data_IF_037489681306
#
_entry.id   IF_037489681306
#
_cell.length_a   1.000
_cell.length_b   1.000
_cell.length_c   1.000
_cell.angle_alpha   90.00
_cell.angle_beta   90.00
_cell.angle_gamma   90.00
#
_symmetry.space_group_name_H-M   'P 1'
#
loop_
_entity.id
_entity.type
_entity.pdbx_description
1 polymer ?
#
# COMPACT_ATOMS: atom_id res chain seq x y z
N UNK A 1 18.84 6.21 -37.95
CA UNK A 1 18.04 5.50 -38.74
C UNK A 1 16.68 6.20 -37.91
N UNK A 2 15.47 6.50 -38.76
CA UNK A 2 14.95 7.44 -38.04
C UNK A 2 13.89 6.40 -37.22
N UNK A 3 13.43 6.82 -35.79
CA UNK A 3 12.34 6.00 -35.25
C UNK A 3 11.21 5.70 -35.99
N UNK A 4 11.32 4.22 -36.11
CA UNK A 4 9.86 3.97 -36.78
C UNK A 4 8.52 4.27 -35.86
N UNK A 5 7.88 5.07 -36.35
CA UNK A 5 6.81 5.20 -35.52
C UNK A 5 5.95 4.33 -34.59
N UNK A 6 5.87 4.60 -33.23
CA UNK A 6 5.38 3.21 -32.58
C UNK A 6 3.64 3.51 -32.75
N UNK A 7 2.99 1.79 -33.62
CA UNK A 7 1.87 1.86 -33.85
C UNK A 7 1.00 1.60 -32.60
N UNK A 8 0.34 2.67 -32.22
CA UNK A 8 -0.41 2.03 -31.00
C UNK A 8 -1.93 1.76 -31.76
N UNK A 9 -2.08 0.13 -31.25
CA UNK A 9 -3.38 -0.22 -31.59
C UNK A 9 -4.30 0.48 -30.92
N UNK A 10 -5.61 1.48 -31.39
CA UNK A 10 -6.43 2.30 -30.58
C UNK A 10 -6.95 1.09 -29.60
N UNK A 11 -7.78 0.24 -29.95
CA UNK A 11 -8.37 -0.97 -29.00
C UNK A 11 -7.49 -1.11 -27.71
N UNK A 12 -6.41 -1.78 -27.78
CA UNK A 12 -5.62 -2.20 -26.95
C UNK A 12 -5.53 -1.38 -25.76
N UNK A 13 -5.52 -0.01 -26.41
CA UNK A 13 -4.74 1.37 -25.39
C UNK A 13 -6.08 1.37 -24.28
N UNK A 14 -7.52 1.92 -25.00
CA UNK A 14 -8.56 1.30 -24.72
C UNK A 14 -8.79 0.48 -23.79
N UNK A 15 -8.66 -0.55 -23.88
CA UNK A 15 -8.59 -2.15 -23.10
C UNK A 15 -7.75 -1.48 -21.73
N UNK A 16 -6.35 -1.14 -21.88
CA UNK A 16 -5.36 -1.23 -20.82
C UNK A 16 -5.84 0.16 -19.92
N UNK A 17 -6.64 1.34 -20.81
CA UNK A 17 -7.08 2.21 -20.08
C UNK A 17 -8.19 2.03 -19.06
N UNK A 18 -8.98 0.98 -19.67
CA UNK A 18 -10.27 0.23 -18.73
C UNK A 18 -9.94 -0.64 -17.38
N UNK A 19 -8.79 -1.31 -17.89
CA UNK A 19 -8.01 -1.41 -16.73
C UNK A 19 -7.21 -1.31 -15.74
N UNK A 20 -6.65 -0.22 -15.64
CA UNK A 20 -6.24 0.71 -15.04
C UNK A 20 -7.45 1.67 -14.73
N UNK A 21 -8.32 2.34 -15.00
CA UNK A 21 -9.36 2.89 -14.53
C UNK A 21 -10.59 2.07 -13.46
N UNK A 22 -10.67 0.46 -13.46
CA UNK A 22 -11.15 -0.98 -13.30
C UNK A 22 -10.54 -1.33 -11.85
N UNK A 23 -9.07 -1.05 -11.64
CA UNK A 23 -8.42 -1.40 -10.60
C UNK A 23 -9.11 -0.58 -8.91
N UNK A 24 -9.04 -2.05 -7.91
CA UNK A 24 -9.50 -1.74 -6.59
C UNK A 24 -9.06 -0.34 -5.99
N UNK A 25 -9.62 0.38 -5.19
CA UNK A 25 -8.86 1.38 -4.53
C UNK A 25 -8.86 1.02 -3.17
N UNK A 26 -8.81 -0.15 -2.57
CA UNK A 26 -8.99 -0.79 -1.45
C UNK A 26 -7.59 -0.77 -0.62
N UNK A 27 -7.62 0.42 0.30
CA UNK A 27 -5.99 0.34 1.13
C UNK A 27 -5.67 -1.02 1.70
N UNK A 28 -4.46 -1.06 1.88
CA UNK A 28 -4.05 -2.01 2.95
C UNK A 28 -4.28 -1.95 3.75
N UNK A 29 -4.88 -2.70 4.77
CA UNK A 29 -5.02 -2.28 6.57
C UNK A 29 -3.46 -2.75 7.23
N UNK A 30 -2.80 -3.15 7.05
CA UNK A 30 -1.69 -3.88 8.10
C UNK A 30 -0.67 -3.19 6.99
N UNK A 31 0.84 -2.99 8.16
CA UNK A 31 1.94 -3.16 7.24
C UNK A 31 2.46 -4.67 6.69
N UNK A 32 3.05 -4.80 5.70
CA UNK A 32 2.99 -5.70 5.03
C UNK A 32 4.66 -6.79 5.21
N UNK A 33 4.31 -7.98 5.56
CA UNK A 33 6.03 -8.57 5.48
C UNK A 33 6.38 -8.55 4.59
N UNK A 34 6.08 -8.57 3.51
CA UNK A 34 6.22 -8.62 1.77
C UNK A 34 7.16 -7.17 1.10
N UNK A 35 7.12 -6.57 2.22
CA UNK A 35 7.44 -5.02 2.19
C UNK A 35 8.45 -4.38 3.15
N UNK A 36 8.38 -4.83 4.16
CA UNK A 36 9.48 -4.64 5.29
C UNK A 36 10.30 -4.16 5.36
N UNK A 37 11.30 -4.99 4.08
CA UNK A 37 12.46 -4.95 3.66
C UNK A 37 12.78 -3.76 3.03
N UNK A 38 11.90 -2.91 2.44
CA UNK A 38 12.38 -1.85 1.63
C UNK A 38 13.01 -0.78 2.49
N UNK A 39 14.42 -0.22 2.08
CA UNK A 39 14.91 0.42 2.84
C UNK A 39 14.52 1.62 3.56
N UNK A 40 13.60 2.23 2.73
CA UNK A 40 12.64 3.91 3.03
C UNK A 40 11.67 3.49 4.16
N UNK A 41 12.29 3.48 5.27
CA UNK A 41 11.11 3.54 6.44
C UNK A 41 9.89 4.78 6.81
N UNK A 42 10.36 6.05 5.83
CA UNK A 42 9.26 6.97 5.40
C UNK A 42 8.02 6.05 4.31
N UNK A 43 8.49 5.52 3.73
CA UNK A 43 7.55 5.05 2.42
C UNK A 43 6.38 3.90 2.94
N UNK A 44 7.07 2.92 3.84
CA UNK A 44 6.23 1.86 4.82
C UNK A 44 5.69 2.47 5.69
N UNK A 45 5.68 4.15 6.18
CA UNK A 45 5.14 4.79 7.26
C UNK A 45 3.73 5.31 6.75
N UNK A 46 4.30 5.76 5.18
CA UNK A 46 3.04 6.46 4.40
C UNK A 46 2.12 5.30 3.64
N UNK A 47 2.50 4.24 3.40
CA UNK A 47 1.83 3.18 3.02
C UNK A 47 0.94 2.58 4.10
N UNK A 48 1.08 2.44 5.51
CA UNK A 48 0.43 2.43 6.94
C UNK A 48 -0.25 2.92 7.39
N UNK A 49 -0.35 4.44 6.67
CA UNK A 49 -1.21 5.50 7.19
C UNK A 49 -2.34 6.00 5.89
N UNK A 50 -2.22 5.69 4.76
CA UNK A 50 -2.97 5.84 3.57
C UNK A 50 -2.62 6.97 2.90
N UNK A 51 -1.11 7.50 3.27
CA UNK A 51 -0.87 8.84 2.93
C UNK A 51 -1.04 9.47 1.52
N UNK A 52 -0.78 8.55 0.61
CA UNK A 52 -1.60 8.64 -0.75
C UNK A 52 -1.91 7.29 -1.68
N UNK A 53 -3.34 7.26 -2.51
CA UNK A 53 -3.90 6.04 -3.03
C UNK A 53 -3.09 6.09 -3.81
N UNK A 54 -1.95 4.37 -4.09
CA UNK A 54 -1.05 4.62 -5.38
C UNK A 54 -2.07 3.65 -5.81
N UNK A 55 -2.05 4.06 -7.52
CA UNK A 55 -2.80 3.58 -8.65
C UNK A 55 -1.78 3.53 -9.86
N UNK A 56 -1.67 1.97 -10.04
CA UNK A 56 -0.88 1.31 -11.25
C UNK A 56 -1.34 1.36 -11.99
N UNK A 57 -0.18 1.65 -13.09
CA UNK A 57 -0.74 1.78 -14.66
C UNK A 57 -1.23 -0.07 -15.44
N UNK A 58 -1.15 -0.08 -16.78
CA UNK A 58 -1.94 -1.51 -16.73
C UNK A 58 -0.77 -2.67 -17.08
N UNK A 59 0.28 -2.32 -17.24
CA UNK A 59 1.36 -3.16 -17.36
C UNK A 59 1.83 -3.59 -15.82
N UNK A 60 1.81 -3.15 -15.06
CA UNK A 60 1.80 -3.12 -13.66
C UNK A 60 0.57 -4.22 -13.28
N UNK A 61 -0.65 -3.73 -13.58
CA UNK A 61 -1.58 -4.73 -13.45
C UNK A 61 -1.31 -6.20 -14.16
N UNK A 62 -1.22 -5.94 -14.93
CA UNK A 62 -0.73 -7.45 -15.85
C UNK A 62 0.43 -7.63 -14.99
N UNK A 63 1.54 -7.20 -14.67
CA UNK A 63 2.20 -7.93 -14.35
C UNK A 63 2.04 -8.68 -12.92
N UNK A 64 1.18 -8.07 -11.98
CA UNK A 64 0.62 -8.44 -10.71
C UNK A 64 -0.28 -9.91 -11.30
N UNK A 65 -1.46 -9.85 -12.23
CA UNK A 65 -1.76 -10.80 -12.55
C UNK A 65 -1.26 -12.17 -13.48
N UNK A 66 -0.21 -11.95 -14.04
CA UNK A 66 1.04 -12.65 -14.71
C UNK A 66 1.66 -13.84 -13.74
N UNK A 67 1.88 -12.82 -12.37
CA UNK A 67 2.35 -13.39 -11.04
C UNK A 67 1.25 -14.10 -10.23
N UNK A 68 -0.16 -13.81 -10.28
CA UNK A 68 -0.62 -15.04 -9.78
C UNK A 68 -0.70 -16.24 -10.41
N UNK A 69 -1.08 -15.99 -11.64
CA UNK A 69 -0.98 -17.09 -12.47
C UNK A 69 -0.22 -18.05 -12.52
N UNK A 70 1.26 -17.23 -12.38
CA UNK A 70 2.42 -17.81 -12.70
C UNK A 70 2.94 -19.01 -11.31
N UNK A 71 2.30 -18.55 -10.20
CA UNK A 71 2.65 -18.98 -8.72
C UNK A 71 1.78 -20.32 -8.38
N UNK A 72 0.14 -20.36 -9.17
CA UNK A 72 -0.51 -21.08 -9.20
C UNK A 72 -0.31 -22.24 -10.46
N UNK A 73 -0.15 -22.48 -10.98
CA UNK A 73 1.48 -23.36 -12.22
C UNK A 73 2.88 -23.91 -11.55
N UNK A 74 2.97 -23.12 -10.71
CA UNK A 74 3.93 -23.59 -10.40
C UNK A 74 3.95 -24.43 -9.30
N UNK A 75 2.96 -24.16 -8.17
CA UNK A 75 2.48 -25.10 -7.44
C UNK A 75 1.75 -26.20 -7.98
N UNK A 76 0.93 -25.91 -8.93
CA UNK A 76 0.63 -27.40 -9.55
C UNK A 76 1.57 -28.05 -9.64
N UNK A 77 3.00 -27.88 -10.26
CA UNK A 77 3.94 -28.74 -10.97
C UNK A 77 4.82 -29.19 -9.71
N UNK A 78 4.90 -28.53 -8.51
CA UNK A 78 5.62 -28.60 -7.64
C UNK A 78 4.76 -30.13 -7.24
N UNK A 79 3.64 -29.97 -6.55
CA UNK A 79 2.62 -31.01 -5.95
C UNK A 79 2.79 -32.14 -7.11
N UNK A 80 2.67 -31.89 -8.36
CA UNK A 80 3.38 -32.88 -8.83
C UNK A 80 4.02 -34.01 -9.37
N UNK A 81 5.46 -33.32 -8.39
CA UNK A 81 6.88 -33.84 -8.18
C UNK A 81 6.55 -34.99 -7.24
N UNK A 82 7.25 -36.40 -7.59
CA UNK A 82 6.96 -37.73 -6.77
C UNK A 82 7.91 -37.05 -5.62
N UNK A 83 7.64 -37.57 -4.36
CA UNK A 83 8.31 -37.39 -3.18
C UNK A 83 8.16 -35.84 -2.40
N UNK A 84 7.70 -35.25 -3.29
CA UNK A 84 7.66 -33.69 -2.65
C UNK A 84 6.24 -33.41 -2.39
N UNK A 85 6.27 -33.56 -0.65
CA UNK A 85 4.87 -32.74 0.07
C UNK A 85 4.81 -31.13 -0.50
N UNK A 86 4.03 -30.84 -0.56
CA UNK A 86 3.61 -29.06 -0.68
C UNK A 86 2.08 -29.16 -0.19
N UNK A 87 1.87 -28.42 0.76
CA UNK A 87 0.92 -27.77 1.59
C UNK A 87 0.92 -26.07 1.26
N UNK A 88 0.01 -25.62 0.52
CA UNK A 88 -0.13 -23.99 -0.26
C UNK A 88 -1.13 -23.81 0.62
N UNK A 89 -1.99 -24.27 1.22
CA UNK A 89 -3.16 -23.56 1.87
C UNK A 89 -3.09 -24.58 3.85
N UNK A 90 -3.51 -24.26 4.89
CA UNK A 90 -3.97 -24.27 5.70
C UNK A 90 -4.54 -25.46 6.19
N UNK A 91 -5.43 -25.90 7.41
CA UNK A 91 -6.32 -26.75 7.58
C UNK A 91 -7.92 -26.28 7.69
N UNK A 92 -7.48 -24.66 7.42
CA UNK A 92 -9.35 -24.19 6.78
C UNK A 92 -9.16 -23.95 5.57
N UNK A 93 -8.26 -24.48 4.35
CA UNK A 93 -8.03 -23.75 2.92
C UNK A 93 -7.90 -22.84 2.62
N UNK A 94 -7.13 -21.60 3.72
CA UNK A 94 -6.77 -20.45 3.40
C UNK A 94 -5.25 -20.63 3.22
N UNK A 95 -4.77 -19.20 2.99
CA UNK A 95 -3.14 -18.96 2.39
C UNK A 95 -2.75 -19.28 4.07
N UNK A 96 -1.61 -19.39 4.21
CA UNK A 96 -0.70 -19.39 5.82
C UNK A 96 -0.77 -18.16 6.09
N UNK A 97 -1.67 -17.20 7.10
CA UNK A 97 -1.26 -16.19 7.13
C UNK A 97 -0.72 -16.11 8.97
N UNK A 98 -0.10 -14.60 8.86
CA UNK A 98 0.26 -14.38 10.47
C UNK A 98 0.50 -12.87 10.50
N UNK A 99 0.06 -12.75 12.18
CA UNK A 99 -0.23 -11.61 12.57
C UNK A 99 0.33 -11.44 13.76
N UNK A 100 0.96 -9.81 13.75
CA UNK A 100 1.72 -9.81 14.62
C UNK A 100 1.30 -7.84 15.35
N UNK A 101 1.74 -7.62 16.47
CA UNK A 101 1.28 -5.89 16.91
C UNK A 101 -0.30 -5.50 16.42
N UNK A 102 -1.02 -6.60 17.09
CA UNK A 102 -2.33 -6.18 17.21
C UNK A 102 -3.15 -6.94 15.73
N UNK A 103 -1.83 -7.58 14.70
CA UNK A 103 -2.70 -7.23 13.35
C UNK A 103 -2.20 -6.63 12.22
N UNK A 104 -1.62 -5.28 13.17
CA UNK A 104 -0.87 -4.17 12.50
C UNK A 104 0.40 -4.57 11.23
N UNK A 105 0.94 -5.67 11.71
CA UNK A 105 1.87 -6.26 10.90
C UNK A 105 1.52 -7.98 10.53
N UNK A 106 1.31 -7.76 9.14
CA UNK A 106 0.51 -9.17 8.59
C UNK A 106 1.33 -9.67 7.04
N UNK A 107 1.79 -10.87 6.98
CA UNK A 107 2.00 -11.85 5.75
C UNK A 107 1.13 -12.66 5.58
N UNK A 108 1.32 -13.40 4.46
CA UNK A 108 0.56 -14.64 3.77
C UNK A 108 2.11 -15.43 3.04
N UNK A 109 2.15 -16.46 3.14
CA UNK A 109 3.03 -17.07 2.59
C UNK A 109 2.37 -18.45 1.55
N UNK A 110 3.30 -18.70 0.80
CA UNK A 110 2.52 -19.29 -0.36
C UNK A 110 2.52 -20.89 0.11
N UNK A 111 3.12 -21.03 0.93
CA UNK A 111 2.95 -22.25 1.48
C UNK A 111 4.42 -23.29 2.35
N UNK A 112 4.00 -24.53 2.27
CA UNK A 112 5.49 -25.21 2.82
C UNK A 112 5.85 -26.81 1.86
N UNK A 113 6.49 -26.85 2.27
CA UNK A 113 6.99 -28.47 1.22
C UNK A 113 8.37 -28.98 2.62
N UNK A 114 8.24 -30.24 2.28
CA UNK A 114 8.98 -31.19 2.67
C UNK A 114 9.19 -32.30 1.26
N UNK A 115 10.51 -33.00 1.72
CA UNK A 115 10.65 -34.68 0.48
C UNK A 115 11.30 -33.64 -0.70
N UNK A 116 12.05 -31.82 -1.24
CA UNK A 116 13.12 -32.15 -1.75
C UNK A 116 13.69 -32.61 -2.06
N UNK A 117 14.76 -32.86 -3.68
CA UNK A 117 15.59 -33.76 -3.63
C UNK A 117 16.76 -33.91 -2.73
N UNK A 118 17.02 -32.80 -3.21
CA UNK A 118 18.15 -32.00 -2.21
C UNK A 118 18.01 -32.06 -1.14
N UNK A 119 17.25 -31.84 -0.05
CA UNK A 119 16.88 -31.95 1.30
C UNK A 119 15.81 -32.56 1.87
N UNK A 120 15.75 -34.19 1.30
CA UNK A 120 14.71 -34.77 1.54
C UNK A 120 13.80 -34.93 2.88
N UNK A 121 14.50 -34.74 3.84
CA UNK A 121 14.21 -34.63 5.20
C UNK A 121 13.72 -33.37 6.08
N UNK A 122 13.55 -31.80 5.23
CA UNK A 122 13.53 -30.86 6.34
C UNK A 122 12.48 -30.36 5.32
N UNK A 123 11.71 -29.66 6.28
CA UNK A 123 10.72 -28.84 6.17
C UNK A 123 11.22 -27.21 5.10
N UNK A 124 10.95 -26.19 4.24
CA UNK A 124 10.65 -25.24 4.13
C UNK A 124 9.58 -24.61 3.90
N UNK A 125 9.64 -23.62 4.38
CA UNK A 125 8.99 -22.51 3.98
C UNK A 125 9.18 -22.60 2.26
N UNK A 126 7.51 -22.51 1.55
CA UNK A 126 7.96 -22.26 0.26
C UNK A 126 7.34 -20.41 0.03
N UNK A 127 8.05 -19.92 -0.90
CA UNK A 127 7.56 -18.86 -1.96
C UNK A 127 7.76 -18.86 -2.96
N UNK A 128 6.87 -18.15 -3.70
CA UNK A 128 7.13 -18.14 -5.26
C UNK A 128 7.27 -16.47 -5.68
N UNK A 129 8.33 -16.10 -6.75
CA UNK A 129 8.14 -14.51 -7.62
C UNK A 129 8.19 -15.52 -9.03
N UNK A 130 7.42 -14.11 -9.38
CA UNK A 130 7.61 -14.00 -11.28
C UNK A 130 8.57 -12.88 -11.66
N UNK A 131 9.69 -13.30 -12.13
CA UNK A 131 10.59 -12.29 -12.86
C UNK A 131 10.78 -12.02 -14.16
N UNK A 132 10.97 -11.38 -14.78
CA UNK A 132 11.29 -10.77 -16.03
C UNK A 132 13.08 -11.31 -15.77
N UNK A 133 13.48 -10.76 -14.67
CA UNK A 133 14.53 -11.41 -14.54
C UNK A 133 15.42 -12.47 -13.42
N UNK A 134 14.70 -13.27 -13.84
CA UNK A 134 14.76 -14.45 -13.09
C UNK A 134 16.11 -15.26 -12.86
N UNK A 135 16.62 -14.98 -13.94
CA UNK A 135 18.04 -15.50 -14.45
C UNK A 135 19.07 -14.75 -13.18
N UNK A 136 18.85 -13.62 -12.57
CA UNK A 136 19.61 -12.99 -11.80
C UNK A 136 19.62 -13.38 -10.36
N UNK A 137 19.07 -14.14 -10.02
CA UNK A 137 19.14 -15.05 -9.10
C UNK A 137 20.03 -16.42 -9.05
N UNK A 138 20.29 -17.03 -10.62
CA UNK A 138 21.33 -17.71 -10.70
C UNK A 138 22.72 -16.98 -10.78
N UNK A 139 22.83 -15.70 -11.33
CA UNK A 139 23.97 -15.12 -10.98
C UNK A 139 24.48 -14.90 -9.65
N UNK A 140 23.63 -14.14 -8.87
CA UNK A 140 23.80 -14.21 -7.92
C UNK A 140 24.02 -15.35 -6.84
N UNK A 141 23.21 -16.68 -7.04
CA UNK A 141 23.91 -18.15 -6.61
C UNK A 141 25.58 -18.22 -6.94
N UNK A 142 25.59 -18.03 -7.96
CA UNK A 142 26.87 -18.49 -8.74
C UNK A 142 28.48 -17.18 -7.79
N UNK A 143 27.99 -16.15 -7.51
CA UNK A 143 28.35 -15.50 -7.06
C UNK A 143 28.63 -15.76 -5.51
N UNK A 144 27.58 -15.99 -4.46
CA UNK A 144 27.52 -15.30 -3.50
C UNK A 144 27.10 -17.13 -2.60
N UNK A 145 27.05 -17.99 -3.64
CA UNK A 145 26.55 -19.58 -3.21
C UNK A 145 24.74 -19.42 -2.69
N UNK A 146 24.27 -21.11 -2.88
CA UNK A 146 23.11 -20.83 -2.57
C UNK A 146 22.58 -20.15 -1.41
N UNK A 147 22.93 -20.60 -0.38
CA UNK A 147 22.00 -19.34 0.58
C UNK A 147 22.21 -18.30 1.17
N UNK A 148 23.14 -17.76 0.08
CA UNK A 148 23.30 -16.23 0.54
C UNK A 148 22.45 -15.28 -1.31
N UNK A 149 22.30 -16.53 -1.96
CA UNK A 149 21.87 -15.99 -3.17
C UNK A 149 20.54 -14.99 -3.10
N UNK A 150 19.68 -15.25 -2.25
CA UNK A 150 18.58 -14.42 -2.42
C UNK A 150 18.48 -12.77 -1.66
N UNK A 151 19.45 -13.09 -0.59
CA UNK A 151 19.71 -11.83 -0.04
C UNK A 151 20.70 -10.88 -1.32
N UNK A 152 21.20 -11.48 -2.21
CA UNK A 152 22.18 -10.58 -2.76
C UNK A 152 21.43 -10.25 -4.26
N UNK A 153 20.65 -11.11 -4.63
CA UNK A 153 19.28 -11.18 -5.72
C UNK A 153 18.46 -10.16 -5.45
N UNK A 154 17.77 -9.79 -3.95
CA UNK A 154 16.37 -9.42 -3.83
C UNK A 154 16.48 -9.08 -1.88
N UNK A 155 17.02 -8.49 -1.45
CA UNK A 155 17.04 -7.85 0.15
C UNK A 155 15.45 -8.37 0.81
N UNK A 156 14.88 -7.38 -0.26
CA UNK A 156 12.93 -7.33 0.21
C UNK A 156 12.79 -8.80 0.33
N UNK A 157 13.02 -9.95 -0.69
CA UNK A 157 12.42 -11.14 -0.41
C UNK A 157 13.29 -11.97 0.55
N UNK A 158 14.13 -11.29 1.04
CA UNK A 158 15.14 -12.09 1.90
C UNK A 158 14.79 -11.72 2.79
N UNK A 159 14.23 -10.56 3.54
CA UNK A 159 13.15 -9.85 4.02
C UNK A 159 12.04 -10.82 4.81
N UNK A 160 11.63 -11.03 3.77
CA UNK A 160 10.21 -11.56 3.70
C UNK A 160 10.55 -13.38 4.35
N UNK A 161 11.47 -13.95 3.74
CA UNK A 161 11.83 -15.36 3.86
C UNK A 161 12.55 -15.25 5.04
N UNK A 162 12.45 -14.53 6.06
CA UNK A 162 13.43 -14.60 7.43
C UNK A 162 12.21 -14.38 7.97
N UNK A 163 11.79 -13.91 8.18
CA UNK A 163 10.24 -13.80 8.71
C UNK A 163 9.30 -14.53 8.55
N UNK A 164 8.98 -14.84 7.81
CA UNK A 164 8.29 -16.11 7.72
C UNK A 164 8.71 -17.62 8.01
N UNK A 165 10.39 -17.79 7.98
CA UNK A 165 10.63 -19.05 8.68
C UNK A 165 10.40 -18.96 10.53
N UNK A 166 10.99 -17.57 10.66
CA UNK A 166 10.29 -17.47 12.17
C UNK A 166 9.21 -17.57 12.43
N UNK A 167 8.29 -16.93 11.88
CA UNK A 167 6.71 -16.96 12.28
C UNK A 167 6.33 -18.75 12.17
N UNK A 168 6.61 -19.32 11.27
CA UNK A 168 6.67 -20.64 10.85
C UNK A 168 7.21 -21.65 11.72
N UNK A 169 8.10 -21.21 12.17
CA UNK A 169 9.22 -22.13 13.30
C UNK A 169 9.95 -22.85 12.14
N UNK A 170 10.28 -22.50 10.84
CA UNK A 170 10.69 -23.18 10.53
C UNK A 170 12.33 -23.00 10.14
N UNK A 171 13.33 -23.58 9.90
CA UNK A 171 15.17 -23.37 9.90
C UNK A 171 14.97 -23.03 8.12
N UNK A 172 14.19 -23.09 7.69
CA UNK A 172 14.64 -22.97 6.09
C UNK A 172 13.82 -22.74 4.99
N UNK A 173 13.60 -21.77 3.90
CA UNK A 173 13.22 -21.28 3.11
C UNK A 173 13.55 -22.19 1.40
N UNK A 174 12.44 -22.28 0.81
CA UNK A 174 12.83 -22.51 -0.89
C UNK A 174 11.85 -21.52 -1.53
N UNK A 175 12.75 -20.61 -2.10
CA UNK A 175 12.37 -19.69 -2.87
C UNK A 175 12.43 -20.70 -4.88
N UNK A 176 11.19 -20.31 -5.28
CA UNK A 176 11.03 -20.64 -6.77
C UNK A 176 10.85 -19.32 -7.60
N UNK A 177 11.92 -19.02 -8.61
CA UNK A 177 11.94 -17.97 -8.86
C UNK A 177 11.60 -18.69 -10.66
N UNK A 178 9.92 -17.74 -11.24
CA UNK A 178 10.18 -18.07 -12.57
C UNK A 178 10.01 -17.18 -13.49
N UNK A 179 9.80 -17.08 -14.71
CA UNK A 179 9.84 -16.16 -16.11
C UNK A 179 8.59 -15.99 -15.65
N UNK A 180 8.22 -15.11 -16.49
CA UNK A 180 6.85 -14.63 -16.78
C UNK A 180 6.18 -15.90 -17.95
N UNK A 181 4.35 -16.24 -17.43
CA UNK A 181 3.85 -17.68 -17.80
C UNK A 181 4.38 -18.73 -17.05
N UNK A 182 5.17 -18.46 -16.20
CA UNK A 182 5.79 -20.26 -15.57
C UNK A 182 6.75 -20.98 -16.88
N UNK A 183 7.09 -20.10 -17.96
CA UNK A 183 7.84 -21.06 -18.91
C UNK A 183 9.55 -21.42 -18.45
N UNK A 184 10.02 -20.94 -17.06
CA UNK A 184 11.31 -21.44 -17.13
C UNK A 184 10.87 -20.99 -15.58
N UNK A 185 12.18 -21.66 -14.40
CA UNK A 185 12.04 -21.33 -13.36
C UNK A 185 13.61 -21.75 -12.65
N UNK A 186 14.19 -21.35 -11.67
CA UNK A 186 15.15 -21.72 -11.04
C UNK A 186 14.65 -21.31 -9.43
N UNK A 187 15.68 -22.12 -8.66
CA UNK A 187 15.22 -21.95 -7.20
C UNK A 187 16.63 -21.86 -6.85
N UNK A 188 16.51 -21.49 -5.16
CA UNK A 188 17.35 -21.19 -4.18
C UNK A 188 17.12 -21.53 -2.73
N UNK A 189 17.61 -22.24 -1.96
CA UNK A 189 17.55 -22.55 -0.39
C UNK A 189 17.95 -21.44 0.51
N UNK A 190 17.39 -20.85 1.20
CA UNK A 190 17.98 -19.71 2.66
C UNK A 190 17.66 -20.47 3.86
N UNK A 191 18.25 -20.09 4.79
CA UNK A 191 18.67 -20.57 6.23
C UNK A 191 18.12 -19.46 7.03
N UNK A 192 16.89 -19.90 7.85
CA UNK A 192 16.92 -19.01 8.74
C UNK A 192 18.10 -17.65 9.35
N UNK A 193 17.46 -16.94 9.94
CA UNK A 193 18.42 -15.54 9.98
C UNK A 193 17.60 -14.99 11.70
N UNK A 194 17.79 -15.08 12.58
CA UNK A 194 16.48 -14.97 13.94
C UNK A 194 17.26 -13.49 14.38
N UNK A 195 18.49 -13.49 14.27
CA UNK A 195 18.62 -12.15 14.02
C UNK A 195 18.33 -10.87 13.54
N UNK A 196 18.25 -11.18 12.15
CA UNK A 196 17.58 -10.65 10.64
C UNK A 196 15.92 -10.53 11.07
N UNK A 197 15.46 -11.60 11.56
CA UNK A 197 14.45 -11.42 11.89
C UNK A 197 14.03 -10.71 12.79
N UNK A 198 14.62 -10.75 14.25
CA UNK A 198 14.23 -9.70 15.32
C UNK A 198 14.42 -8.46 14.73
N UNK A 199 15.36 -7.99 13.97
CA UNK A 199 16.08 -6.61 13.79
C UNK A 199 14.57 -6.03 12.50
N UNK A 200 14.06 -6.63 11.79
CA UNK A 200 12.96 -6.52 11.12
C UNK A 200 11.65 -6.10 12.03
N UNK A 201 11.11 -7.03 12.73
CA UNK A 201 10.36 -7.00 13.71
C UNK A 201 10.57 -5.34 14.45
N UNK A 202 11.62 -5.67 15.22
CA UNK A 202 11.84 -4.07 15.90
C UNK A 202 11.53 -3.05 14.79
N UNK A 203 12.12 -3.08 13.43
CA UNK A 203 11.88 -2.12 12.50
C UNK A 203 10.48 -2.00 12.10
N UNK A 204 9.30 -2.87 12.34
CA UNK A 204 7.48 -3.31 11.84
C UNK A 204 7.01 -2.08 13.24
N UNK A 205 7.82 -2.50 14.15
CA UNK A 205 7.42 -1.94 15.22
C UNK A 205 7.44 -0.11 15.27
N UNK A 206 8.63 0.18 14.99
CA UNK A 206 9.40 1.60 15.13
C UNK A 206 8.00 2.07 13.97
N UNK A 207 7.90 1.32 13.11
CA UNK A 207 7.74 2.50 11.84
C UNK A 207 5.83 2.14 12.01
N UNK A 208 5.27 0.84 12.75
CA UNK A 208 3.61 1.38 12.88
C UNK A 208 3.46 2.40 14.39
N UNK A 209 4.02 2.44 15.01
CA UNK A 209 3.90 2.93 16.35
C UNK A 209 4.17 4.07 16.60
N UNK A 210 5.36 4.83 15.46
CA UNK A 210 5.96 6.09 15.18
C UNK A 210 4.45 7.13 14.82
N UNK A 211 4.47 8.48 15.56
CA UNK A 211 3.39 9.63 15.83
C UNK A 211 4.70 10.59 14.70
N UNK A 212 5.94 10.51 14.62
CA UNK A 212 6.38 11.19 13.81
C UNK A 212 6.94 10.54 11.96
N UNK A 213 6.86 11.38 10.87
CA UNK A 213 6.98 10.94 10.08
C UNK A 213 8.71 10.16 10.01
N UNK A 214 8.82 9.17 10.20
CA UNK A 214 10.53 8.82 9.59
C UNK A 214 11.40 9.46 9.18
N UNK A 215 12.76 9.34 9.13
CA UNK A 215 13.23 10.35 8.41
C UNK A 215 13.52 10.00 6.66
N UNK A 216 13.80 10.96 5.98
CA UNK A 216 14.15 11.01 4.23
C UNK A 216 15.27 10.09 4.51
N UNK A 217 15.81 8.95 3.26
CA UNK A 217 16.45 7.94 3.21
C UNK A 217 17.65 8.71 2.50
N UNK A 218 17.35 9.29 1.50
CA UNK A 218 17.94 10.23 0.39
C UNK A 218 17.06 11.21 -0.53
N UNK A 219 17.62 12.13 -0.99
CA UNK A 219 17.31 13.54 -1.76
C UNK A 219 16.25 12.70 -3.14
N UNK A 220 14.98 13.43 -3.76
CA UNK A 220 14.42 12.97 -4.70
C UNK A 220 14.90 11.73 -5.90
N UNK A 221 16.20 12.55 -6.48
CA UNK A 221 16.80 11.74 -7.61
C UNK A 221 17.63 10.46 -7.29
N UNK A 222 17.98 10.34 -6.22
CA UNK A 222 18.12 8.91 -5.51
C UNK A 222 17.53 7.78 -6.08
N UNK A 223 18.43 7.50 -6.23
CA UNK A 223 17.51 5.37 -6.36
C UNK A 223 16.80 5.33 -5.88
N UNK A 224 16.54 5.19 -4.43
CA UNK A 224 15.41 4.53 -3.66
C UNK A 224 14.59 6.02 -3.25
N UNK A 225 14.72 6.94 -4.01
CA UNK A 225 13.23 7.87 -4.32
C UNK A 225 12.72 7.86 -5.80
N UNK A 226 13.65 7.94 -6.89
CA UNK A 226 13.33 7.79 -8.14
C UNK A 226 11.30 7.25 -8.45
N UNK A 227 11.46 5.81 -8.33
CA UNK A 227 10.57 5.37 -8.56
C UNK A 227 9.85 4.83 -6.88
N UNK A 228 9.52 5.63 -6.02
CA UNK A 228 8.92 5.81 -4.92
C UNK A 228 7.28 6.50 -5.13
N UNK A 229 6.01 5.45 -4.79
CA UNK A 229 4.99 6.22 -4.93
C UNK A 229 4.59 7.34 -4.80
N UNK A 230 5.08 7.97 -3.23
CA UNK A 230 5.03 8.96 -2.52
C UNK A 230 6.31 10.33 -2.62
N UNK A 231 6.97 10.34 -4.13
CA UNK A 231 7.53 11.15 -4.18
C UNK A 231 7.16 12.75 -4.20
N UNK A 232 5.58 12.58 -4.31
CA UNK A 232 4.74 13.92 -4.59
C UNK A 232 5.03 14.38 -3.01
N UNK A 233 4.59 13.44 -2.37
CA UNK A 233 4.14 13.71 -0.92
C UNK A 233 5.78 13.96 0.01
N UNK A 234 6.85 13.40 -0.43
CA UNK A 234 7.83 13.45 0.80
C UNK A 234 8.54 14.63 -0.32
N UNK A 235 8.68 14.85 -1.20
CA UNK A 235 9.98 15.78 -2.06
C UNK A 235 9.38 17.02 -2.94
N UNK A 236 7.69 17.05 -2.84
CA UNK A 236 7.43 17.87 -4.10
C UNK A 236 5.89 19.07 -3.16
N UNK A 237 5.92 19.00 -1.86
CA UNK A 237 5.10 19.42 -1.38
C UNK A 237 3.51 18.75 -1.73
N UNK A 238 2.92 17.80 -2.39
CA UNK A 238 1.88 17.25 -2.46
C UNK A 238 1.09 16.99 -1.27
N UNK A 239 -0.10 17.98 -1.31
CA UNK A 239 -0.70 16.79 0.40
C UNK A 239 -1.05 15.71 0.91
N UNK A 240 -1.01 15.27 1.74
CA UNK A 240 -1.66 14.09 1.95
C UNK A 240 -3.13 13.79 1.72
N UNK A 241 -3.46 12.43 1.48
CA UNK A 241 -5.00 12.17 1.33
C UNK A 241 -5.70 12.67 3.00
N UNK A 242 -7.33 13.07 2.78
CA UNK A 242 -7.41 13.12 4.41
C UNK A 242 -8.13 12.21 4.33
N UNK A 243 -7.68 11.49 5.29
CA UNK A 243 -8.19 10.26 6.25
C UNK A 243 -7.98 10.09 7.86
N UNK A 244 -8.67 9.29 8.54
CA UNK A 244 -8.31 9.10 10.03
C UNK A 244 -6.89 8.40 10.11
N UNK A 245 -5.80 7.79 9.88
CA UNK A 245 -5.01 7.42 9.67
C UNK A 245 -4.09 8.91 9.16
N UNK A 246 -3.94 9.37 8.36
CA UNK A 246 -2.95 11.18 8.41
C UNK A 246 -3.80 12.14 9.06
N UNK A 247 -4.26 12.01 10.27
CA UNK A 247 -4.80 12.97 11.30
C UNK A 247 -4.02 12.80 12.47
N UNK A 248 -3.74 14.03 12.90
CA UNK A 248 -3.39 14.20 14.44
C UNK A 248 -3.96 14.21 15.70
N UNK A 249 -5.01 13.82 15.42
CA UNK A 249 -5.63 13.07 16.49
C UNK A 249 -5.81 11.52 16.91
N UNK A 250 -5.24 11.03 15.99
CA UNK A 250 -5.26 9.65 15.68
C UNK A 250 -4.28 8.72 16.72
N UNK A 251 -4.39 7.65 17.05
CA UNK A 251 -4.20 7.05 17.81
C UNK A 251 -3.52 5.43 17.46
N UNK A 252 -2.80 4.65 17.17
CA UNK A 252 -2.27 3.35 16.65
C UNK A 252 -2.39 2.52 18.30
N UNK A 253 -3.56 1.59 18.35
CA UNK A 253 -3.23 1.24 19.75
C UNK A 253 -2.33 -0.45 19.27
N UNK A 254 -1.62 -0.68 20.62
CA UNK A 254 -1.07 -1.81 20.43
C UNK A 254 -1.87 -3.56 19.83
N UNK A 255 -3.23 -3.35 20.75
CA UNK A 255 -4.30 -4.47 20.41
C UNK A 255 -4.49 -4.39 19.19
N UNK A 256 -3.74 -3.63 18.15
CA UNK A 256 -4.98 -3.90 16.55
C UNK A 256 -5.55 -2.43 15.86
N UNK A 257 -6.44 -1.83 16.72
CA UNK A 257 -7.28 -0.41 16.64
C UNK A 257 -6.51 0.58 16.60
N UNK A 258 -7.46 1.24 15.74
CA UNK A 258 -7.16 2.67 15.72
C UNK A 258 -7.98 3.64 16.09
N UNK A 259 -7.74 4.42 17.01
CA UNK A 259 -8.43 5.58 18.17
C UNK A 259 -8.51 7.25 17.46
N UNK A 260 -9.67 7.23 17.49
CA UNK A 260 -9.57 9.17 17.66
C UNK A 260 -9.62 9.35 18.76
N UNK A 261 -8.91 10.49 19.47
CA UNK A 261 -8.37 10.77 20.53
C UNK A 261 -9.20 11.88 21.28
N UNK A 262 -9.28 12.42 19.72
CA UNK A 262 -10.74 13.65 19.98
C UNK A 262 -11.61 13.67 20.44
N UNK A 263 -12.27 12.58 20.05
CA UNK A 263 -13.77 11.92 20.24
C UNK A 263 -13.63 10.84 21.43
N UNK A 264 -12.52 10.08 21.55
CA UNK A 264 -12.42 9.37 22.23
C UNK A 264 -13.12 7.86 22.30
N UNK A 265 -13.17 7.49 21.00
CA UNK A 265 -14.01 5.87 20.25
C UNK A 265 -12.98 5.07 19.45
N UNK A 266 -13.08 4.02 19.30
CA UNK A 266 -12.21 3.13 18.67
C UNK A 266 -12.97 3.40 16.78
N UNK A 267 -11.68 3.54 15.84
CA UNK A 267 -12.84 3.64 14.42
C UNK A 267 -12.62 2.40 13.73
N UNK A 268 -13.82 2.51 12.87
CA UNK A 268 -14.00 1.25 12.29
C UNK A 268 -13.25 1.59 10.95
N UNK A 269 -12.99 0.33 10.13
CA UNK A 269 -12.38 0.39 9.00
C UNK A 269 -13.07 1.77 7.98
N UNK A 270 -14.69 2.15 8.36
CA UNK A 270 -15.18 2.75 6.87
C UNK A 270 -14.91 4.36 7.67
N UNK A 271 -14.65 4.64 9.33
CA UNK A 271 -14.28 5.78 9.77
C UNK A 271 -12.98 6.18 9.19
N UNK A 272 -12.35 5.13 9.79
CA UNK A 272 -10.49 5.23 9.35
C UNK A 272 -10.49 5.67 7.71
N UNK A 273 -11.31 5.53 6.62
CA UNK A 273 -11.47 5.70 5.59
C UNK A 273 -12.18 7.00 4.82
N UNK A 274 -13.54 7.25 5.47
CA UNK A 274 -13.94 8.48 5.51
C UNK A 274 -13.31 10.21 6.60
N UNK A 275 -12.67 9.87 7.72
CA UNK A 275 -12.21 10.88 7.76
C UNK A 275 -13.13 11.74 8.15
N UNK A 276 -12.87 12.83 9.34
CA UNK A 276 -14.10 13.35 9.35
C UNK A 276 -13.85 15.28 9.60
N UNK A 277 -14.96 16.02 9.63
CA UNK A 277 -15.12 17.32 9.72
C UNK A 277 -13.59 18.19 10.71
N UNK A 278 -13.83 17.65 11.96
CA UNK A 278 -11.84 17.78 12.62
C UNK A 278 -11.05 17.53 12.38
N UNK A 279 -10.71 16.43 10.74
CA UNK A 279 -9.70 16.27 10.72
C UNK A 279 -8.62 16.95 10.59
N UNK A 280 -7.51 17.07 11.73
CA UNK A 280 -6.27 17.84 11.01
C UNK A 280 -5.02 17.04 10.69
N UNK A 281 -4.60 17.59 9.80
CA UNK A 281 -3.37 16.77 9.36
C UNK A 281 -1.85 16.89 10.31
N UNK A 282 -1.42 15.06 10.11
CA UNK A 282 -0.10 14.43 11.36
C UNK A 282 0.58 16.27 10.68
N UNK A 283 1.32 17.34 11.13
CA UNK A 283 2.23 17.97 10.86
C UNK A 283 3.39 17.74 10.05
N UNK A 284 4.01 16.04 9.68
CA UNK A 284 5.17 16.07 9.01
C UNK A 284 4.27 15.06 7.66
N UNK A 285 3.32 15.40 7.80
CA UNK A 285 2.63 15.34 6.30
C UNK A 285 1.91 16.44 5.37
N UNK A 286 2.44 17.64 6.28
CA UNK A 286 2.19 19.02 5.55
C UNK A 286 3.69 19.34 5.35
N UNK A 287 3.60 19.72 4.24
CA UNK A 287 4.98 20.34 3.30
C UNK A 287 5.37 22.38 3.82
N UNK A 288 5.32 22.02 5.37
CA UNK A 288 5.95 23.20 5.78
C UNK A 288 6.07 23.10 7.57
N UNK A 289 6.31 24.44 8.00
CA UNK A 289 6.69 24.76 9.61
C UNK A 289 5.66 25.02 10.03
N UNK A 290 4.63 24.16 11.25
CA UNK A 290 3.79 24.76 12.25
C UNK A 290 4.59 25.72 12.85
N UNK A 291 3.49 26.86 12.77
CA UNK A 291 3.95 28.19 13.33
C UNK A 291 3.09 28.79 14.28
N UNK A 292 1.70 28.41 14.27
CA UNK A 292 0.97 29.03 15.35
C UNK A 292 -0.40 27.75 15.27
N UNK A 293 -0.74 28.14 16.70
CA UNK A 293 -2.89 27.47 16.82
C UNK A 293 -3.74 28.34 16.82
N UNK A 294 -4.76 28.63 15.94
CA UNK A 294 -5.24 30.12 16.57
C UNK A 294 -7.03 29.21 16.57
N UNK A 295 -7.79 29.14 17.60
CA UNK A 295 -8.85 28.78 17.71
C UNK A 295 -8.48 27.47 17.03
N UNK A 296 -8.11 26.49 17.45
CA UNK A 296 -8.03 25.42 17.18
C UNK A 296 -7.45 25.01 16.27
N UNK A 297 -7.36 25.84 15.14
CA UNK A 297 -6.81 25.86 13.84
C UNK A 297 -5.59 25.37 13.82
N UNK A 298 -4.76 24.53 12.85
CA UNK A 298 -3.24 24.70 12.93
C UNK A 298 -3.00 25.65 11.74
N UNK A 299 -1.45 26.25 12.20
CA UNK A 299 -1.12 27.25 11.34
C UNK A 299 0.17 26.82 10.46
N UNK A 300 0.37 27.28 9.52
CA UNK A 300 1.19 26.42 8.98
C UNK A 300 2.33 27.67 8.04
N UNK A 301 3.71 27.60 7.72
CA UNK A 301 4.52 28.35 7.09
C UNK A 301 4.80 27.75 6.09
N UNK A 302 4.31 27.68 4.84
CA UNK A 302 4.62 26.20 3.36
C UNK A 302 6.02 27.08 2.90
N UNK A 303 6.87 25.86 2.03
CA UNK A 303 7.77 25.89 1.11
C UNK A 303 7.94 27.89 1.07
N UNK A 304 6.77 27.54 0.08
CA UNK A 304 7.02 29.50 -0.55
C UNK A 304 6.67 30.48 0.39
N UNK A 305 7.15 30.26 1.83
CA UNK A 305 6.70 31.28 2.86
C UNK A 305 4.89 31.75 3.10
N UNK A 306 3.94 31.12 1.98
CA UNK A 306 3.06 31.55 2.08
C UNK A 306 2.26 30.68 3.62
N UNK A 307 1.56 31.39 4.18
CA UNK A 307 0.62 30.67 5.40
C UNK A 307 -0.79 30.01 5.00
N UNK A 308 -0.61 29.27 5.92
CA UNK A 308 -1.77 27.94 5.59
C UNK A 308 -2.12 27.77 6.61
N UNK A 309 -3.87 27.97 6.71
CA UNK A 309 -4.42 27.27 8.26
C UNK A 309 -5.08 25.87 7.89
N UNK A 310 -4.83 25.24 8.24
CA UNK A 310 -5.58 24.00 8.34
C UNK A 310 -6.92 23.75 9.23
N UNK A 311 -7.96 24.55 8.23
CA UNK A 311 -9.10 24.27 8.97
C UNK A 311 -10.13 22.78 9.14
N UNK A 312 -9.46 21.76 8.46
CA UNK A 312 -10.13 20.32 8.36
C UNK A 312 -10.44 20.43 6.93
N UNK A 313 -11.11 19.07 6.48
CA UNK A 313 -11.52 18.84 4.95
C UNK A 313 -12.21 20.14 4.63
N UNK A 314 -12.43 20.81 3.45
CA UNK A 314 -13.75 21.98 3.17
C UNK A 314 -15.29 21.42 3.53
N UNK A 315 -15.42 22.29 4.58
CA UNK A 315 -16.57 21.87 4.54
C UNK A 315 -17.74 23.00 4.00
N UNK A 316 -18.56 22.38 3.12
CA UNK A 316 -19.25 23.28 2.47
C UNK A 316 -20.05 24.21 3.27
N UNK A 317 -20.50 25.41 3.02
CA UNK A 317 -21.50 26.41 3.84
C UNK A 317 -22.38 26.48 3.07
N UNK A 318 -23.75 26.42 3.32
CA UNK A 318 -24.81 26.80 2.60
C UNK A 318 -24.69 28.42 1.83
N UNK A 319 -24.59 28.47 0.23
CA UNK A 319 -24.42 28.81 -0.86
C UNK A 319 -22.88 28.68 -1.81
N UNK A 320 -22.34 27.60 -1.11
CA UNK A 320 -20.80 27.47 -2.10
C UNK A 320 -21.08 27.19 -3.07
N UNK A 321 -20.65 27.43 -4.41
CA UNK A 321 -20.50 26.70 -5.11
C UNK A 321 -19.54 25.36 -5.68
N UNK A 322 -19.49 24.22 -5.49
CA UNK A 322 -18.55 23.34 -5.36
C UNK A 322 -18.98 22.45 -7.22
N UNK A 323 -18.04 21.54 -7.66
CA UNK A 323 -17.78 21.03 -8.30
C UNK A 323 -18.16 19.01 -8.14
N UNK A 324 -18.99 18.78 -9.34
CA UNK A 324 -19.18 17.25 -9.06
C UNK A 324 -19.71 16.56 -10.58
N UNK A 325 -20.42 15.33 -10.34
CA UNK A 325 -20.48 14.46 -11.73
C UNK A 325 -21.51 15.85 -12.60
N UNK A 326 -21.51 15.62 -13.54
CA UNK A 326 -22.27 16.21 -14.75
C UNK A 326 -23.84 16.16 -13.96
N UNK A 327 -23.98 17.21 -14.79
CA UNK A 327 -25.71 17.59 -14.01
C UNK A 327 -26.07 17.04 -15.42
N UNK A 328 -27.30 15.57 -15.11
CA UNK A 328 -28.07 14.66 -15.88
C UNK A 328 -29.02 15.89 -17.18
N UNK A 329 -29.34 17.19 -16.69
CA UNK A 329 -29.99 17.72 -17.31
C UNK A 329 -29.71 18.76 -18.58
N UNK A 330 -28.14 19.44 -17.90
CA UNK A 330 -27.66 20.46 -18.81
C UNK A 330 -26.08 20.00 -18.96
N UNK A 331 -25.37 19.05 -18.14
CA UNK A 331 -23.70 18.69 -18.53
C UNK A 331 -22.93 19.76 -17.79
N UNK A 332 -23.63 20.60 -17.09
CA UNK A 332 -23.14 21.47 -15.91
C UNK A 332 -21.90 20.58 -14.81
N UNK A 333 -21.03 20.89 -14.24
CA UNK A 333 -20.18 20.27 -13.01
C UNK A 333 -20.34 21.05 -12.00
N UNK A 334 -20.57 22.05 -12.05
CA UNK A 334 -20.94 22.96 -10.63
C UNK A 334 -22.76 23.37 -10.23
N UNK A 335 -22.51 22.94 -9.20
CA UNK A 335 -23.46 23.08 -8.31
C UNK A 335 -23.59 24.08 -6.93
N UNK A 336 -24.44 24.35 -6.55
CA UNK A 336 -24.86 25.61 -5.41
C UNK A 336 -25.03 24.43 -3.97
N UNK A 337 -24.55 24.62 -2.88
CA UNK A 337 -24.88 24.12 -1.54
C UNK A 337 -26.61 24.61 -1.35
N UNK A 338 -27.61 24.16 -1.12
CA UNK A 338 -28.62 24.70 -0.13
C UNK A 338 -28.90 24.28 0.86
N UNK A 339 -29.98 24.72 1.82
CA UNK A 339 -30.03 24.57 2.63
C UNK A 339 -31.06 22.79 2.58
N UNK A 340 -30.80 22.21 3.90
CA UNK A 340 -30.52 20.61 3.99
C UNK A 340 -32.61 20.33 3.71
N UNK A 341 -32.87 19.02 3.61
CA UNK A 341 -34.24 18.73 3.73
C UNK A 341 -34.62 17.49 4.49
N UNK A 342 -35.63 17.26 5.45
CA UNK A 342 -35.35 16.38 6.46
C UNK A 342 -33.88 15.83 7.07
N UNK A 343 -33.71 14.47 6.58
CA UNK A 343 -32.00 14.18 8.06
C UNK A 343 -31.00 14.56 7.06
N UNK A 344 -31.13 15.20 6.05
CA UNK A 344 -29.82 15.83 5.30
C UNK A 344 -29.21 17.45 5.61
N UNK A 345 -28.16 17.37 5.37
CA UNK A 345 -27.71 18.48 5.86
C UNK A 345 -27.82 19.79 5.44
N UNK A 346 -27.65 19.09 4.18
CA UNK A 346 -27.62 20.40 2.70
C UNK A 346 -28.10 19.59 1.09
N UNK A 347 -29.02 20.35 0.66
CA UNK A 347 -29.12 19.82 -1.02
C UNK A 347 -27.82 20.31 -2.21
N UNK A 348 -27.73 19.71 -3.33
CA UNK A 348 -27.47 20.50 -4.34
C UNK A 348 -28.38 20.92 -5.26
N UNK A 349 -28.21 22.56 -5.54
CA UNK A 349 -28.81 22.61 -6.94
C UNK A 349 -27.82 22.78 -8.29
N UNK A 350 -27.99 22.51 -9.36
CA UNK A 350 -27.04 23.46 -10.44
C UNK A 350 -27.76 24.39 -10.94
N UNK A 351 -26.00 24.89 -10.64
CA UNK A 351 -26.14 26.48 -11.14
C UNK A 351 -26.48 26.92 -12.17
N UNK A 352 -26.87 26.26 -13.06
CA UNK A 352 -26.86 25.98 -14.83
C UNK A 352 -28.65 26.08 -14.99
N UNK A 353 -29.36 25.05 -14.20
CA UNK A 353 -30.67 24.65 -14.88
C UNK A 353 -31.28 24.62 -13.64
N UNK A 354 -31.10 24.95 -12.32
CA UNK A 354 -31.40 24.67 -10.88
C UNK A 354 -32.17 23.03 -10.48
N UNK A 355 -32.00 22.13 -11.66
CA UNK A 355 -31.70 20.87 -11.37
C UNK A 355 -31.15 20.33 -10.07
N UNK A 356 -31.81 19.27 -9.36
CA UNK A 356 -31.43 18.71 -8.10
C UNK A 356 -30.35 17.84 -8.34
N UNK A 357 -29.19 18.06 -7.43
CA UNK A 357 -28.12 17.30 -7.29
C UNK A 357 -27.81 16.37 -6.65
N UNK A 358 -28.80 15.80 -5.62
CA UNK A 358 -28.56 15.05 -4.21
C UNK A 358 -28.31 15.84 -3.47
N UNK A 359 -28.09 15.06 -2.07
CA UNK A 359 -27.72 15.73 -0.98
C UNK A 359 -26.46 15.52 -0.56
N UNK A 360 -26.00 16.48 0.63
CA UNK A 360 -24.50 16.11 1.28
C UNK A 360 -24.65 15.95 2.82
N UNK A 361 -23.78 15.05 3.20
CA UNK A 361 -23.59 14.48 4.33
C UNK A 361 -23.40 15.58 5.42
N UNK A 362 -23.39 15.29 6.77
CA UNK A 362 -23.25 15.97 7.50
C UNK A 362 -21.81 16.52 8.03
N UNK A 363 -21.21 15.15 7.16
CA UNK A 363 -19.24 15.20 7.23
C UNK A 363 -18.93 16.48 5.82
N UNK A 364 -19.95 16.77 5.49
CA UNK A 364 -19.84 17.75 4.02
C UNK A 364 -20.58 19.12 4.23
N UNK A 365 -20.96 19.02 5.20
CA UNK A 365 -21.60 20.43 5.46
C UNK A 365 -21.30 21.27 7.12
N UNK A 366 -20.80 22.65 6.71
CA UNK A 366 -20.31 23.78 8.33
C UNK A 366 -21.88 23.54 8.86
N UNK A 367 -21.66 22.73 10.43
CA UNK A 367 -23.26 22.65 11.02
C UNK A 367 -23.47 23.88 11.24
#
# INVERSE_FOLDING_TARGET
MAALQDFACPTLAQADKALADGQPLTRRAYLGMSAIGNACERALWYQFRWVATVRFDAVTLKRFADGHASETVAVSRLKATPGLEVHDTDASGDQFGFRDFGGHFAGHMDGVCLGLVQAPKAWHVLEIKASEKWQDLDKARRKVGEKSALAEWNPTYYAQAVLYMDYARLDRHYLVCVSPGARRWTAVRTNADPVHAAALKAKAERIIFADAAPQRIGCPDSFACRFCDFTDQCHEGARAERNCRTCLAVEVSKEGSWRCTRFGHELSRIDQEAGCPEHRFLPDLVAGEQIDVCHGQIVYRLRDGSRWVDGGPRIHSIGDVIKRQACRSCGSLSWKVTEGTGPHAAGLRCISCDAHGGWLQKSEVVA
#
